data_IF_158820697219
#
_entry.id   IF_158820697219
#
_cell.length_a   1.000
_cell.length_b   1.000
_cell.length_c   1.000
_cell.angle_alpha   90.00
_cell.angle_beta   90.00
_cell.angle_gamma   90.00
#
_symmetry.space_group_name_H-M   'P 1'
#
loop_
_entity.id
_entity.type
_entity.pdbx_description
1 polymer ?
#
# COMPACT_ATOMS: atom_id res chain seq x y z
N UNK A 1 -28.22 -16.68 4.45
CA UNK A 1 -27.25 -16.58 3.62
C UNK A 1 -25.87 -15.99 4.75
N UNK A 2 -25.13 -16.71 5.41
CA UNK A 2 -23.81 -16.21 6.12
C UNK A 2 -23.10 -15.35 5.52
N UNK A 3 -23.07 -14.17 5.74
CA UNK A 3 -22.31 -13.14 5.27
C UNK A 3 -21.09 -13.04 5.65
N UNK A 4 -20.11 -13.40 4.27
CA UNK A 4 -18.98 -13.43 4.06
C UNK A 4 -18.23 -12.71 3.66
N UNK A 5 -17.63 -11.61 4.80
CA UNK A 5 -16.47 -10.71 4.62
C UNK A 5 -15.31 -10.99 3.84
N UNK A 6 -14.87 -10.57 2.82
CA UNK A 6 -13.39 -10.96 2.44
C UNK A 6 -12.38 -10.62 3.35
N UNK A 7 -12.73 -9.23 4.46
CA UNK A 7 -12.10 -9.02 5.64
C UNK A 7 -11.85 -10.18 6.96
N UNK A 8 -12.53 -11.15 6.61
CA UNK A 8 -12.13 -11.93 8.29
C UNK A 8 -11.62 -13.36 7.32
N UNK A 9 -10.90 -12.74 6.20
CA UNK A 9 -9.95 -14.02 5.77
C UNK A 9 -8.39 -13.78 6.50
N UNK A 10 -7.73 -14.84 7.11
CA UNK A 10 -6.71 -14.85 8.40
C UNK A 10 -5.77 -14.19 7.49
N UNK A 11 -5.52 -13.98 6.42
CA UNK A 11 -4.53 -13.06 5.40
C UNK A 11 -4.87 -11.84 5.85
N UNK A 12 -5.76 -10.92 6.65
CA UNK A 12 -5.69 -9.87 6.87
C UNK A 12 -5.42 -9.77 8.55
N UNK A 13 -5.08 -11.04 9.36
CA UNK A 13 -5.20 -10.59 10.59
C UNK A 13 -3.95 -10.51 10.92
N UNK A 14 -2.68 -10.03 10.08
CA UNK A 14 -1.53 -10.00 10.21
C UNK A 14 -1.14 -8.54 10.58
N UNK A 15 -0.44 -7.94 11.30
CA UNK A 15 0.33 -6.53 12.04
C UNK A 15 1.49 -6.48 10.37
N UNK A 16 0.75 -5.64 9.63
CA UNK A 16 1.57 -5.32 8.07
C UNK A 16 2.47 -4.54 8.61
N UNK A 17 3.95 -4.71 8.83
CA UNK A 17 4.70 -3.83 9.58
C UNK A 17 5.57 -3.52 8.06
N UNK A 18 5.80 -2.08 7.63
CA UNK A 18 6.47 -1.63 6.64
C UNK A 18 7.70 -1.43 7.26
N UNK A 19 8.59 -1.91 6.55
CA UNK A 19 10.28 -1.69 6.39
C UNK A 19 10.30 -0.26 6.10
N UNK A 20 10.25 0.70 6.69
CA UNK A 20 10.47 2.21 5.75
C UNK A 20 11.80 2.23 5.41
N UNK A 21 13.24 1.98 5.82
CA UNK A 21 14.37 2.02 5.55
C UNK A 21 14.14 1.32 4.07
N UNK A 22 13.82 0.22 4.23
CA UNK A 22 14.18 -0.64 2.56
C UNK A 22 13.19 -0.08 2.09
N UNK A 23 12.44 0.53 2.00
CA UNK A 23 11.73 1.02 0.90
C UNK A 23 11.93 2.44 0.27
N UNK A 24 12.50 3.24 1.07
CA UNK A 24 13.02 4.60 0.94
C UNK A 24 14.39 4.22 0.14
N UNK A 25 14.73 3.14 0.46
CA UNK A 25 16.23 2.76 -0.65
C UNK A 25 15.59 2.38 -1.86
N UNK A 26 14.79 1.49 -1.64
CA UNK A 26 14.48 0.91 -2.85
C UNK A 26 13.94 2.15 -4.15
N UNK A 27 13.38 2.91 -3.46
CA UNK A 27 12.76 3.62 -4.34
C UNK A 27 13.71 4.72 -5.14
N UNK A 28 15.18 5.06 -3.77
CA UNK A 28 16.44 5.71 -4.50
C UNK A 28 17.06 4.73 -5.74
N UNK A 29 16.68 3.60 -6.16
CA UNK A 29 16.84 2.63 -6.93
C UNK A 29 16.28 3.34 -8.19
N UNK A 30 14.81 3.82 -8.31
CA UNK A 30 13.98 4.25 -9.25
C UNK A 30 14.24 5.95 -9.36
N UNK A 31 14.98 6.69 -9.22
CA UNK A 31 14.98 7.71 -9.60
C UNK A 31 15.07 8.34 -10.38
N UNK A 32 15.88 7.37 -11.36
CA UNK A 32 16.08 7.78 -12.61
C UNK A 32 14.45 7.81 -13.62
N UNK A 33 13.98 6.96 -12.98
CA UNK A 33 12.75 6.29 -13.90
C UNK A 33 11.62 7.97 -13.85
N UNK A 34 11.30 8.36 -14.65
CA UNK A 34 10.52 9.51 -15.00
C UNK A 34 8.61 9.23 -14.11
N UNK A 35 8.91 9.54 -13.13
CA UNK A 35 7.10 8.91 -12.23
C UNK A 35 5.95 9.69 -13.29
N UNK A 36 5.27 8.85 -13.62
CA UNK A 36 3.99 8.74 -14.30
C UNK A 36 2.98 9.23 -13.34
N UNK A 37 2.48 10.29 -13.36
CA UNK A 37 1.14 10.66 -12.37
C UNK A 37 -0.33 9.62 -12.77
N UNK A 38 -0.81 9.32 -11.76
CA UNK A 38 -1.92 8.54 -11.60
C UNK A 38 -2.86 8.84 -10.53
N UNK A 39 -4.16 8.90 -11.64
CA UNK A 39 -5.06 9.56 -10.54
C UNK A 39 -6.10 8.53 -9.99
N UNK A 40 -6.40 8.60 -8.98
CA UNK A 40 -7.47 7.30 -8.23
C UNK A 40 -8.69 7.69 -7.63
N UNK A 41 -9.31 7.35 -7.72
CA UNK A 41 -11.24 7.98 -7.41
C UNK A 41 -10.64 7.20 -5.84
N UNK A 42 -10.51 8.04 -4.85
CA UNK A 42 -11.04 7.70 -3.17
C UNK A 42 -11.96 8.76 -2.68
N UNK A 43 -11.99 8.57 -1.45
CA UNK A 43 -13.15 9.10 -0.48
C UNK A 43 -12.12 9.68 0.59
N UNK A 44 -12.48 11.08 0.96
CA UNK A 44 -11.52 11.73 1.72
C UNK A 44 -10.95 11.05 2.71
N UNK A 45 -12.71 10.48 3.68
CA UNK A 45 -11.79 9.65 4.61
C UNK A 45 -10.58 8.31 4.82
N UNK A 46 -10.50 7.74 3.53
CA UNK A 46 -9.57 6.81 3.33
C UNK A 46 -7.89 7.52 3.10
N UNK A 47 -8.31 9.08 2.06
CA UNK A 47 -7.47 9.51 1.97
C UNK A 47 -6.36 9.85 3.35
N UNK A 48 -7.29 10.63 4.50
CA UNK A 48 -7.17 11.05 5.28
C UNK A 48 -6.11 9.89 6.17
N UNK A 49 -6.95 8.35 6.29
CA UNK A 49 -6.20 7.15 6.71
C UNK A 49 -4.91 6.69 6.20
N UNK A 50 -5.35 6.97 5.24
CA UNK A 50 -3.85 6.55 4.37
C UNK A 50 -2.28 7.69 4.66
N UNK A 51 -2.54 9.10 4.54
CA UNK A 51 -1.94 9.62 5.60
C UNK A 51 -1.02 9.24 6.71
N UNK A 52 -2.50 9.54 7.79
CA UNK A 52 -1.95 8.96 9.00
C UNK A 52 -1.34 7.50 9.21
N UNK A 53 -1.39 6.50 8.80
CA UNK A 53 -0.54 4.99 8.47
C UNK A 53 0.64 5.66 8.14
N UNK A 54 0.86 6.39 6.51
CA UNK A 54 2.13 6.86 6.36
C UNK A 54 3.22 7.66 7.52
N UNK A 55 2.37 8.52 7.89
CA UNK A 55 2.85 9.31 8.61
C UNK A 55 3.58 8.70 9.97
N UNK A 56 3.09 7.47 10.82
CA UNK A 56 3.22 6.45 12.08
C UNK A 56 4.22 6.02 11.57
N UNK A 57 3.82 5.62 10.10
CA UNK A 57 5.12 4.25 9.46
C UNK A 57 6.75 5.75 9.23
N UNK A 58 6.77 6.54 9.38
CA UNK A 58 7.37 7.84 8.53
C UNK A 58 8.19 7.93 7.31
N UNK A 59 7.07 7.44 6.65
CA UNK A 59 7.15 7.15 4.72
C UNK A 59 6.41 8.63 4.36
N UNK A 60 6.54 9.05 3.22
CA UNK A 60 5.37 9.79 2.17
C UNK A 60 4.67 9.22 1.79
N UNK A 61 3.16 9.39 2.23
CA UNK A 61 1.91 8.65 1.28
C UNK A 61 1.91 8.06 -0.16
N UNK A 62 2.90 8.79 -0.89
CA UNK A 62 2.38 8.45 -2.59
C UNK A 62 3.60 7.20 -2.51
N UNK A 63 4.69 6.78 -1.16
CA UNK A 63 5.61 5.84 -1.53
C UNK A 63 4.58 4.72 -0.47
N UNK A 64 3.88 4.91 0.56
CA UNK A 64 2.53 3.94 1.15
C UNK A 64 1.63 3.58 -0.46
N UNK A 65 1.10 4.28 -0.91
CA UNK A 65 0.37 3.70 -2.30
C UNK A 65 1.10 2.91 -3.34
N UNK A 66 2.16 3.89 -3.46
CA UNK A 66 3.18 2.49 -4.68
C UNK A 66 3.34 1.23 -3.83
N UNK A 67 3.89 1.11 -2.64
CA UNK A 67 3.98 -0.18 -1.85
C UNK A 67 2.73 -1.12 -1.88
N UNK A 68 1.50 -0.69 -1.48
CA UNK A 68 -0.14 -1.01 -1.37
C UNK A 68 -0.09 -1.46 -3.37
N UNK A 69 0.13 -0.75 -4.24
CA UNK A 69 -0.06 -0.99 -5.27
C UNK A 69 0.39 -2.46 -6.02
N UNK A 70 1.42 -2.73 -5.39
CA UNK A 70 2.94 -3.14 -6.08
C UNK A 70 2.62 -4.69 -5.48
N UNK A 71 2.37 -4.24 -3.81
CA UNK A 71 2.18 -6.12 -3.38
C UNK A 71 0.68 -6.43 -3.75
N UNK A 72 -0.46 -5.52 -3.70
CA UNK A 72 -1.28 -5.98 -4.50
C UNK A 72 -1.45 -7.00 -5.53
N UNK A 73 -0.18 -6.37 -6.69
CA UNK A 73 -0.34 -6.90 -7.39
C UNK A 73 0.00 -8.19 -7.69
N UNK A 74 1.22 -7.84 -6.68
CA UNK A 74 2.18 -9.65 -6.74
C UNK A 74 0.97 -10.89 -5.76
N UNK A 75 0.01 -10.54 -5.36
CA UNK A 75 -0.63 -11.22 -4.05
C UNK A 75 -1.79 -11.81 -5.75
N UNK A 76 -2.21 -10.83 -6.02
CA UNK A 76 -3.39 -10.91 -7.24
C UNK A 76 -2.60 -12.05 -8.20
N UNK A 77 -1.57 -12.04 -8.72
CA UNK A 77 -0.82 -13.09 -9.57
C UNK A 77 -0.52 -14.49 -8.85
N UNK A 78 -0.10 -14.56 -7.74
CA UNK A 78 0.19 -15.69 -7.15
C UNK A 78 -1.43 -16.36 -6.55
N UNK A 79 -2.60 -15.52 -6.63
CA UNK A 79 -3.55 -16.14 -6.60
C UNK A 79 -4.57 -16.70 -7.92
N UNK A 80 -3.63 -16.36 -9.10
CA UNK A 80 -4.33 -16.64 -10.34
C UNK A 80 -3.30 -17.47 -10.60
#
# INVERSE_FOLDING_TARGET
MKKYYVKSLKEYDGSFKLDAERILEAMKRFKDSRKKPTSVALNESTIQELKRVAHKQGIPYQVLIRVFILDGLERLKKAA
#
